data_IF_198990522465
#
_entry.id   IF_198990522465
#
_cell.length_a   1.000
_cell.length_b   1.000
_cell.length_c   1.000
_cell.angle_alpha   90.00
_cell.angle_beta   90.00
_cell.angle_gamma   90.00
#
_symmetry.space_group_name_H-M   'P 1'
#
loop_
_entity.id
_entity.type
_entity.pdbx_description
1 polymer ?
#
# COMPACT_ATOMS: atom_id res chain seq x y z
N UNK A 1 65.80 -32.56 40.56
CA UNK A 1 65.30 -33.67 39.79
C UNK A 1 64.83 -32.85 38.68
N UNK A 2 65.72 -33.26 37.23
CA UNK A 2 65.87 -32.31 35.76
C UNK A 2 65.71 -31.10 36.25
N UNK A 3 66.82 -30.02 35.87
CA UNK A 3 66.61 -29.69 34.01
C UNK A 3 65.41 -28.90 34.00
N UNK A 4 65.19 -27.76 32.99
CA UNK A 4 66.00 -27.49 32.09
C UNK A 4 65.91 -25.83 32.26
N UNK A 5 67.54 -25.22 32.48
CA UNK A 5 67.84 -23.91 31.78
C UNK A 5 69.42 -24.21 31.39
N UNK A 6 69.95 -24.45 30.33
CA UNK A 6 71.42 -24.62 30.23
C UNK A 6 71.64 -23.56 28.60
N UNK A 7 72.62 -23.19 28.37
CA UNK A 7 74.09 -23.18 29.11
C UNK A 7 74.46 -21.52 29.47
N UNK A 8 76.06 -21.33 29.53
CA UNK A 8 76.54 -20.39 29.23
C UNK A 8 76.36 -19.18 30.08
N UNK A 9 75.94 -19.15 31.28
CA UNK A 9 77.29 -18.33 32.35
C UNK A 9 78.85 -18.05 32.11
N UNK A 10 80.08 -17.85 32.31
CA UNK A 10 79.77 -16.45 33.46
C UNK A 10 80.34 -14.97 32.71
N UNK A 11 80.62 -14.32 33.93
CA UNK A 11 81.06 -13.84 35.14
C UNK A 11 80.77 -12.31 35.37
N UNK A 12 80.40 -11.88 36.77
CA UNK A 12 81.07 -10.65 36.78
C UNK A 12 81.49 -10.30 38.47
N UNK A 13 81.26 -11.59 39.23
CA UNK A 13 81.82 -11.04 40.62
C UNK A 13 83.30 -11.42 41.03
N UNK A 14 83.75 -12.45 40.53
CA UNK A 14 85.04 -12.37 40.54
C UNK A 14 86.17 -12.36 40.04
N UNK A 15 85.51 -11.47 39.02
CA UNK A 15 86.91 -10.37 38.05
C UNK A 15 87.31 -8.99 38.79
N UNK A 16 86.50 -8.55 39.55
CA UNK A 16 86.47 -7.22 40.06
C UNK A 16 86.98 -6.87 41.27
N UNK A 17 87.63 -8.17 42.09
CA UNK A 17 87.96 -7.85 43.17
C UNK A 17 89.06 -8.93 43.41
N UNK A 18 89.73 -9.85 42.08
CA UNK A 18 90.94 -11.03 42.44
C UNK A 18 92.17 -10.08 41.97
N UNK A 19 91.99 -9.05 41.33
CA UNK A 19 92.95 -8.36 41.10
C UNK A 19 92.79 -6.73 41.49
N UNK A 20 92.75 -6.79 42.93
CA UNK A 20 93.20 -7.01 43.80
C UNK A 20 94.79 -6.31 43.48
N UNK A 21 95.80 -5.24 44.22
CA UNK A 21 96.96 -4.82 44.33
C UNK A 21 97.40 -4.49 42.81
N UNK A 22 97.78 -2.89 42.79
CA UNK A 22 98.69 -2.64 41.67
C UNK A 22 99.47 -1.35 41.71
N UNK A 23 98.24 -0.24 41.82
CA UNK A 23 98.62 1.15 42.04
C UNK A 23 99.56 1.98 43.23
N UNK A 24 100.79 2.02 42.82
CA UNK A 24 101.99 3.36 43.31
C UNK A 24 102.86 3.09 42.22
N UNK A 25 103.46 4.57 41.65
CA UNK A 25 104.24 5.12 41.94
C UNK A 25 104.58 6.52 40.66
N UNK A 26 104.79 7.81 40.96
CA UNK A 26 106.31 8.25 40.32
C UNK A 26 107.38 9.25 40.79
N UNK A 27 108.03 9.80 40.51
CA UNK A 27 109.00 10.88 40.83
C UNK A 27 110.37 11.28 39.92
N UNK A 28 110.44 12.60 39.42
CA UNK A 28 112.23 12.72 38.35
C UNK A 28 112.59 14.28 39.03
N UNK A 29 113.61 15.03 38.32
CA UNK A 29 114.40 15.54 38.84
C UNK A 29 114.61 16.80 38.07
N UNK A 30 114.88 18.48 38.50
CA UNK A 30 114.52 19.62 37.42
C UNK A 30 115.59 20.76 38.26
N UNK A 31 115.90 22.39 37.22
CA UNK A 31 116.39 23.04 37.78
C UNK A 31 115.90 24.30 38.04
N UNK A 32 114.46 24.29 38.58
CA UNK A 32 113.42 25.07 38.85
C UNK A 32 113.12 24.58 40.22
N UNK A 33 113.53 23.21 41.05
CA UNK A 33 113.31 22.82 41.57
C UNK A 33 113.62 23.38 43.31
N UNK A 34 112.85 23.08 44.60
CA UNK A 34 113.19 23.50 45.58
C UNK A 34 114.61 23.25 45.85
N UNK A 35 115.17 23.68 47.20
CA UNK A 35 116.23 23.56 48.08
C UNK A 35 116.03 22.00 49.38
N UNK A 36 116.43 20.74 48.79
CA UNK A 36 116.38 19.57 49.48
C UNK A 36 116.21 18.20 49.10
N UNK A 37 115.41 17.99 48.31
CA UNK A 37 114.48 16.91 47.61
C UNK A 37 115.04 16.21 46.33
N UNK A 38 115.13 15.39 45.61
CA UNK A 38 115.47 15.25 44.22
C UNK A 38 114.78 15.36 43.02
N UNK A 39 114.72 17.20 43.38
CA UNK A 39 114.15 17.91 42.17
C UNK A 39 116.01 18.77 42.04
N UNK A 40 116.10 18.88 43.04
CA UNK A 40 116.76 20.47 43.20
C UNK A 40 118.36 20.33 42.52
N UNK A 41 118.19 21.94 42.27
CA UNK A 41 119.44 22.83 42.26
C UNK A 41 119.47 24.04 43.16
N UNK A 42 120.03 24.07 44.73
CA UNK A 42 120.12 24.28 45.16
C UNK A 42 121.01 25.29 45.61
N UNK A 43 121.71 26.25 44.40
CA UNK A 43 122.46 27.45 44.42
C UNK A 43 122.64 27.92 42.94
N UNK A 44 122.40 28.68 42.38
CA UNK A 44 122.37 29.17 40.95
C UNK A 44 122.00 30.91 40.57
N UNK A 45 123.12 31.41 41.01
CA UNK A 45 122.81 33.06 40.69
C UNK A 45 123.94 33.56 39.71
N UNK A 46 123.78 34.88 39.03
CA UNK A 46 123.93 35.41 37.50
C UNK A 46 125.01 36.64 37.63
N UNK A 47 125.64 36.78 36.70
CA UNK A 47 126.24 38.10 35.66
C UNK A 47 127.48 38.66 35.87
N UNK A 48 128.14 39.24 35.25
CA UNK A 48 128.69 41.01 34.92
C UNK A 48 130.29 41.00 34.51
N UNK A 49 130.48 41.73 33.95
CA UNK A 49 130.39 42.95 33.21
C UNK A 49 131.66 43.12 32.30
N UNK A 50 130.72 43.38 30.97
CA UNK A 50 130.88 44.76 29.96
C UNK A 50 132.50 44.93 29.45
N UNK A 51 132.58 45.61 28.50
CA UNK A 51 134.24 45.54 27.06
C UNK A 51 134.17 46.77 26.71
N UNK A 52 135.50 47.54 26.44
CA UNK A 52 136.22 48.71 25.78
C UNK A 52 136.67 49.32 24.80
N UNK A 53 136.35 48.23 24.11
CA UNK A 53 136.77 48.95 22.01
C UNK A 53 135.23 50.07 21.52
N UNK A 54 134.45 49.32 21.11
CA UNK A 54 133.67 49.50 20.23
C UNK A 54 133.29 48.30 19.12
N UNK A 55 132.48 48.32 18.24
CA UNK A 55 131.52 49.08 17.73
C UNK A 55 132.69 49.76 16.27
N UNK A 56 132.07 50.01 15.33
CA UNK A 56 131.84 50.80 13.84
C UNK A 56 131.53 52.51 14.57
N UNK A 57 132.37 52.88 15.37
CA UNK A 57 133.69 52.88 16.23
C UNK A 57 133.52 52.68 17.31
N UNK A 58 134.97 52.24 17.78
CA UNK A 58 135.55 52.69 19.06
C UNK A 58 135.71 54.58 18.43
N UNK A 59 136.06 54.89 17.53
CA UNK A 59 136.27 55.90 16.77
C UNK A 59 134.97 56.71 15.66
N UNK A 60 133.55 56.38 16.05
CA UNK A 60 132.72 56.59 15.31
C UNK A 60 132.74 56.19 13.99
N UNK A 61 131.31 55.88 13.61
CA UNK A 61 131.13 55.62 12.26
C UNK A 61 131.43 54.82 11.17
N UNK A 62 132.55 53.51 11.63
CA UNK A 62 132.69 52.58 10.53
C UNK A 62 132.06 51.62 9.19
N UNK A 63 131.14 51.99 9.00
CA UNK A 63 130.16 51.82 7.79
C UNK A 63 129.07 51.14 8.44
N UNK A 64 127.71 51.68 8.40
CA UNK A 64 127.06 52.41 7.27
C UNK A 64 126.72 51.61 6.01
N UNK A 65 125.77 50.79 6.35
CA UNK A 65 125.04 50.35 5.00
C UNK A 65 124.75 51.41 3.87
N UNK A 66 125.24 50.93 2.37
CA UNK A 66 125.28 52.35 1.66
C UNK A 66 124.31 51.33 0.93
N UNK A 67 123.50 50.78 1.10
CA UNK A 67 122.39 50.02 0.20
C UNK A 67 121.25 50.66 -0.68
N UNK A 68 121.42 50.56 -1.89
CA UNK A 68 120.01 51.11 -2.73
C UNK A 68 118.75 50.95 -2.15
N UNK A 69 117.86 52.15 -2.30
CA UNK A 69 116.20 52.08 -1.90
C UNK A 69 115.53 50.78 -2.10
N UNK A 70 116.02 50.32 -3.41
CA UNK A 70 115.04 49.10 -3.75
C UNK A 70 115.66 47.95 -3.24
N UNK A 71 116.73 48.03 -2.58
CA UNK A 71 117.66 46.52 -2.10
C UNK A 71 117.98 47.04 -0.29
N UNK A 72 117.02 48.18 0.13
CA UNK A 72 116.73 48.25 1.43
C UNK A 72 116.30 47.21 1.87
N UNK A 73 116.42 46.50 3.12
CA UNK A 73 115.22 46.05 4.03
C UNK A 73 114.26 46.44 3.88
N UNK A 74 113.12 45.78 3.88
CA UNK A 74 112.01 46.93 4.42
C UNK A 74 111.92 46.41 5.92
N UNK A 75 111.35 47.49 6.65
CA UNK A 75 111.94 47.21 8.24
C UNK A 75 111.35 46.74 8.65
N UNK A 76 111.07 46.08 9.91
CA UNK A 76 109.94 45.03 10.56
C UNK A 76 108.23 45.61 10.46
N UNK A 77 108.85 46.87 11.08
CA UNK A 77 107.08 47.73 11.44
C UNK A 77 106.82 47.61 9.36
N UNK A 78 107.45 48.23 8.64
CA UNK A 78 106.84 47.97 7.73
C UNK A 78 105.89 46.96 7.18
N UNK A 79 107.26 45.65 7.33
CA UNK A 79 106.32 44.06 7.03
C UNK A 79 105.34 44.15 7.90
N UNK A 80 105.39 44.42 9.40
CA UNK A 80 104.40 43.69 10.15
C UNK A 80 102.79 45.06 9.67
N UNK A 81 103.23 46.16 9.40
CA UNK A 81 102.18 47.02 8.48
C UNK A 81 101.68 46.30 7.41
N UNK A 82 102.06 45.76 6.59
CA UNK A 82 101.73 44.55 5.24
C UNK A 82 101.19 42.97 5.67
N UNK A 83 101.78 42.69 6.99
CA UNK A 83 101.27 41.18 7.15
C UNK A 83 99.77 41.76 7.90
N UNK A 84 100.06 42.94 8.38
CA UNK A 84 98.78 43.84 9.16
C UNK A 84 97.52 43.86 8.18
N UNK A 85 97.75 43.91 6.39
CA UNK A 85 96.76 44.09 5.94
C UNK A 85 96.21 42.44 6.08
N UNK A 86 95.07 42.51 6.41
CA UNK A 86 93.96 41.28 6.18
C UNK A 86 93.44 40.98 4.86
N UNK A 87 93.89 39.65 4.84
CA UNK A 87 93.19 38.92 3.46
C UNK A 87 91.79 38.97 2.96
N UNK A 88 90.72 39.77 2.57
CA UNK A 88 89.85 39.58 2.28
C UNK A 88 89.38 38.43 1.55
N UNK A 89 88.79 37.58 2.83
CA UNK A 89 87.99 36.33 2.34
C UNK A 89 87.18 35.84 3.55
N UNK A 90 86.38 36.77 4.69
CA UNK A 90 85.25 36.71 5.08
C UNK A 90 84.45 37.59 4.80
N UNK A 91 83.11 37.09 4.58
CA UNK A 91 81.92 38.15 4.26
C UNK A 91 81.79 38.93 5.14
N UNK A 92 82.73 39.71 6.25
CA UNK A 92 82.59 40.88 7.14
C UNK A 92 83.48 41.56 6.27
N UNK A 93 84.70 41.24 5.42
CA UNK A 93 85.62 41.83 5.24
C UNK A 93 85.09 42.85 3.32
N UNK A 94 83.57 42.21 3.32
CA UNK A 94 82.85 42.70 1.97
C UNK A 94 81.63 43.54 2.72
N UNK A 95 81.61 43.76 4.24
CA UNK A 95 80.86 44.85 4.21
C UNK A 95 79.18 44.17 4.38
N UNK A 96 79.30 42.80 4.26
CA UNK A 96 78.27 42.03 4.13
C UNK A 96 77.99 41.15 5.71
N UNK A 97 77.81 41.32 6.70
CA UNK A 97 78.49 40.46 8.02
C UNK A 97 77.39 39.76 7.93
N UNK A 98 75.73 40.48 7.71
CA UNK A 98 74.36 39.51 8.04
C UNK A 98 73.90 38.84 6.90
N UNK A 99 74.90 38.65 6.33
CA UNK A 99 74.12 37.41 4.89
C UNK A 99 74.48 36.20 5.27
N UNK A 100 73.80 35.48 5.70
CA UNK A 100 74.02 33.72 5.96
C UNK A 100 73.90 33.34 4.55
N UNK A 101 74.44 32.14 4.36
CA UNK A 101 73.70 31.28 3.45
C UNK A 101 73.13 29.66 3.81
N UNK A 102 72.07 30.40 4.59
CA UNK A 102 71.13 29.31 4.85
C UNK A 102 70.11 28.78 3.59
N UNK A 103 69.90 27.74 3.38
CA UNK A 103 69.56 26.67 1.93
C UNK A 103 67.89 27.57 2.13
N UNK A 104 67.18 27.42 1.53
CA UNK A 104 65.77 27.85 1.22
C UNK A 104 64.80 27.58 2.26
N UNK A 105 65.31 26.18 2.50
CA UNK A 105 64.12 25.10 3.30
C UNK A 105 64.57 25.20 4.50
N UNK A 106 65.93 25.95 5.08
CA UNK A 106 66.40 26.21 6.42
C UNK A 106 66.10 27.71 6.90
N UNK A 107 65.48 28.50 6.12
CA UNK A 107 65.71 29.94 6.10
C UNK A 107 64.24 30.48 7.58
N UNK A 108 64.51 31.04 8.35
CA UNK A 108 63.44 31.22 9.14
C UNK A 108 62.36 31.73 8.51
N UNK A 109 61.17 31.93 9.06
CA UNK A 109 60.16 32.38 8.43
C UNK A 109 59.49 34.18 9.89
N UNK A 110 59.83 35.10 8.96
CA UNK A 110 59.94 36.03 9.84
C UNK A 110 58.45 36.21 10.90
N UNK A 111 58.95 36.89 11.97
CA UNK A 111 57.98 36.91 12.92
C UNK A 111 56.30 37.83 12.18
N UNK A 112 56.72 38.96 11.61
CA UNK A 112 55.68 39.70 10.77
C UNK A 112 55.15 38.28 9.44
N UNK A 113 55.95 37.72 8.94
CA UNK A 113 54.77 36.44 8.02
C UNK A 113 54.46 35.26 8.95
N UNK A 114 54.98 34.75 10.07
CA UNK A 114 54.38 33.30 11.35
C UNK A 114 52.89 34.62 11.56
N UNK A 115 52.86 35.34 12.30
CA UNK A 115 51.82 36.06 12.13
C UNK A 115 50.57 36.14 11.51
N UNK A 116 51.27 36.92 10.23
CA UNK A 116 50.24 37.05 9.17
C UNK A 116 49.60 35.83 8.76
N UNK A 117 50.34 34.79 8.98
CA UNK A 117 50.27 32.89 8.69
C UNK A 117 49.10 33.27 9.75
N UNK A 118 49.12 32.87 10.72
CA UNK A 118 48.16 32.48 11.82
C UNK A 118 47.45 33.36 12.24
N UNK A 119 47.09 34.15 11.35
CA UNK A 119 45.95 35.36 11.34
C UNK A 119 45.38 34.82 9.84
N UNK A 120 45.75 34.02 9.59
CA UNK A 120 44.82 33.32 8.44
C UNK A 120 43.67 32.34 9.06
N UNK A 121 42.38 32.52 8.93
CA UNK A 121 41.24 31.70 9.33
C UNK A 121 41.71 30.28 8.44
N UNK A 122 41.72 29.33 9.31
CA UNK A 122 41.92 27.87 9.51
C UNK A 122 40.53 27.38 8.12
N UNK A 123 40.47 27.25 7.03
CA UNK A 123 39.09 26.98 5.74
C UNK A 123 38.66 25.32 6.22
N UNK A 124 37.76 25.51 7.19
CA UNK A 124 37.06 24.53 7.60
C UNK A 124 35.96 24.56 8.06
N UNK A 125 35.58 26.24 9.02
CA UNK A 125 34.24 26.79 9.54
C UNK A 125 33.55 27.12 8.73
N UNK A 126 32.07 26.91 8.77
CA UNK A 126 30.75 27.45 8.18
C UNK A 126 30.85 28.73 8.25
N UNK A 127 31.53 29.69 9.46
CA UNK A 127 31.43 30.83 9.13
C UNK A 127 32.52 31.24 8.23
N UNK A 128 33.55 31.03 7.81
CA UNK A 128 34.85 31.45 7.08
C UNK A 128 33.92 31.37 5.63
N UNK A 129 32.93 30.78 5.16
CA UNK A 129 32.37 30.57 4.08
C UNK A 129 31.19 31.32 4.15
N UNK A 130 31.04 32.59 5.22
CA UNK A 130 29.60 33.01 4.74
C UNK A 130 28.60 32.86 4.96
N UNK A 131 28.66 31.19 5.71
CA UNK A 131 27.30 30.64 5.90
C UNK A 131 26.87 30.36 7.71
N UNK A 132 27.16 30.92 9.06
CA UNK A 132 27.60 30.69 10.14
C UNK A 132 26.44 29.65 10.16
N UNK A 133 24.87 30.09 9.33
CA UNK A 133 24.30 29.58 9.88
C UNK A 133 23.71 27.65 9.19
N UNK A 134 24.68 27.84 8.40
CA UNK A 134 24.02 26.74 7.29
C UNK A 134 24.05 25.24 8.11
N UNK A 135 23.45 24.50 8.38
CA UNK A 135 23.31 23.12 8.89
C UNK A 135 23.30 21.96 8.13
N UNK A 136 24.27 21.41 7.56
CA UNK A 136 24.62 20.42 6.65
C UNK A 136 23.61 19.40 7.17
N UNK A 137 22.69 18.94 7.59
CA UNK A 137 21.46 18.10 8.22
C UNK A 137 21.28 17.45 6.50
N UNK A 138 21.91 16.46 6.32
CA UNK A 138 21.56 15.52 5.11
C UNK A 138 19.86 15.53 5.22
N UNK A 139 19.42 15.52 4.00
CA UNK A 139 18.18 15.59 3.32
C UNK A 139 16.87 14.44 4.23
N UNK A 140 17.58 13.27 4.65
CA UNK A 140 16.79 12.30 5.47
C UNK A 140 16.61 12.89 7.14
N UNK A 141 17.92 13.53 7.17
CA UNK A 141 17.78 14.45 8.83
C UNK A 141 17.07 15.20 8.91
N UNK A 142 17.05 15.96 7.56
CA UNK A 142 16.31 17.27 8.21
C UNK A 142 14.58 17.50 8.82
N UNK A 143 14.64 18.42 10.06
CA UNK A 143 13.41 18.24 10.72
C UNK A 143 12.51 19.18 9.47
N UNK A 144 11.78 17.67 9.15
CA UNK A 144 9.90 18.58 8.73
C UNK A 144 9.32 19.83 9.03
N UNK A 145 9.33 20.90 8.72
CA UNK A 145 9.22 22.47 9.20
C UNK A 145 7.33 21.51 9.95
N UNK A 146 6.89 22.58 11.24
CA UNK A 146 5.84 22.45 11.77
C UNK A 146 4.65 22.33 10.66
N UNK A 147 4.63 23.09 9.57
CA UNK A 147 3.43 23.63 8.81
C UNK A 147 3.52 22.32 7.57
N UNK A 148 4.96 21.75 7.32
CA UNK A 148 4.80 20.55 6.32
C UNK A 148 4.14 19.17 6.97
N UNK A 149 4.84 18.82 8.18
CA UNK A 149 4.41 17.73 9.16
C UNK A 149 2.81 17.78 8.82
N UNK A 150 2.20 19.10 9.77
CA UNK A 150 0.70 19.19 9.71
C UNK A 150 -0.05 18.89 7.92
N UNK A 151 0.62 19.65 6.90
CA UNK A 151 0.34 19.39 5.53
C UNK A 151 0.23 17.74 5.32
N UNK A 152 0.92 17.20 6.00
CA UNK A 152 1.68 15.33 5.19
C UNK A 152 0.73 14.63 6.06
N UNK A 153 0.57 15.65 7.74
CA UNK A 153 -0.79 14.60 8.14
C UNK A 153 -2.26 14.50 8.03
N UNK A 154 -2.68 15.52 6.92
CA UNK A 154 -3.96 15.18 6.52
C UNK A 154 -3.86 14.53 5.25
N UNK A 155 -2.60 14.06 4.40
CA UNK A 155 -2.64 13.37 3.36
C UNK A 155 -2.78 11.75 3.68
N UNK A 156 -4.54 11.08 3.26
CA UNK A 156 -4.46 9.53 3.24
C UNK A 156 -3.31 8.55 3.59
N UNK A 157 -3.40 7.69 4.13
CA UNK A 157 -1.83 6.42 4.32
C UNK A 157 -2.58 5.38 3.00
N UNK A 158 -1.32 5.19 2.06
CA UNK A 158 -1.46 4.27 1.31
C UNK A 158 -1.92 2.90 1.74
N UNK A 159 -1.29 2.77 2.87
CA UNK A 159 -1.55 1.12 3.13
C UNK A 159 -2.72 1.24 4.06
N UNK A 160 -3.89 1.97 4.75
CA UNK A 160 -4.82 2.20 4.87
C UNK A 160 -5.46 3.37 5.08
N UNK A 161 -6.47 3.57 3.65
CA UNK A 161 -6.96 5.03 3.35
C UNK A 161 -8.61 5.14 3.57
N UNK A 162 -8.42 5.40 5.32
CA UNK A 162 -8.90 5.76 6.24
C UNK A 162 -10.06 6.84 6.51
N UNK A 163 -10.20 7.18 4.50
CA UNK A 163 -10.50 8.39 4.21
C UNK A 163 -12.21 8.83 4.85
N UNK A 164 -12.57 10.06 5.49
CA UNK A 164 -13.89 10.46 5.91
C UNK A 164 -14.30 11.19 4.77
N UNK A 165 -15.30 10.39 3.86
CA UNK A 165 -15.56 11.72 2.81
C UNK A 165 -15.70 10.90 1.44
N UNK A 166 -16.16 11.77 -0.03
CA UNK A 166 -16.94 11.20 -0.76
C UNK A 166 -15.41 10.63 -2.02
N UNK A 167 -15.32 9.44 -2.12
CA UNK A 167 -14.62 9.01 -3.12
C UNK A 167 -14.97 8.91 -4.19
N UNK A 168 -14.05 9.48 -5.39
CA UNK A 168 -14.42 9.75 -6.52
C UNK A 168 -13.14 9.33 -7.54
N UNK A 169 -13.21 8.27 -8.57
CA UNK A 169 -12.78 7.72 -9.75
C UNK A 169 -13.08 8.42 -10.95
N UNK A 170 -12.53 9.21 -11.75
CA UNK A 170 -12.19 9.69 -12.76
C UNK A 170 -11.55 9.10 -13.84
N UNK A 171 -11.82 8.47 -15.03
CA UNK A 171 -11.15 7.51 -16.53
C UNK A 171 -10.67 5.94 -15.75
N UNK A 172 -10.95 5.59 -16.07
CA UNK A 172 -10.82 3.97 -15.79
C UNK A 172 -12.04 3.27 -15.52
N UNK A 173 -11.85 1.97 -15.17
CA UNK A 173 -12.82 0.63 -14.48
C UNK A 173 -12.07 0.85 -12.82
N UNK A 174 -13.00 1.13 -12.17
CA UNK A 174 -12.60 1.04 -10.69
C UNK A 174 -12.34 -0.42 -10.74
N UNK A 175 -11.29 -1.31 -10.45
CA UNK A 175 -11.45 -2.60 -10.16
C UNK A 175 -11.23 -3.22 -8.20
N UNK A 176 -11.79 -3.75 -7.96
CA UNK A 176 -12.00 -3.88 -6.44
C UNK A 176 -11.29 -5.36 -6.44
N UNK A 177 -10.40 -5.69 -6.18
CA UNK A 177 -9.52 -7.00 -6.11
C UNK A 177 -8.82 -7.35 -4.90
N UNK A 178 -9.51 -8.16 -4.08
CA UNK A 178 -8.77 -8.17 -2.45
C UNK A 178 -8.23 -9.24 -2.95
N UNK A 179 -7.43 -9.99 -3.75
CA UNK A 179 -7.03 -11.59 -3.84
C UNK A 179 -7.62 -12.35 -3.42
N UNK A 180 -7.06 -13.63 -3.01
CA UNK A 180 -7.48 -14.49 -2.39
C UNK A 180 -8.45 -14.27 -1.63
N UNK A 181 -9.31 -14.73 -0.84
CA UNK A 181 -10.36 -15.00 0.31
C UNK A 181 -10.88 -13.98 1.22
N UNK A 182 -10.84 -12.54 0.03
CA UNK A 182 -11.89 -11.76 0.74
C UNK A 182 -12.57 -11.10 -0.20
N UNK A 183 -13.96 -10.87 -0.31
CA UNK A 183 -14.97 -10.29 -1.20
C UNK A 183 -15.31 -8.49 -0.90
N UNK A 184 -15.55 -7.31 -1.70
CA UNK A 184 -15.81 -6.55 -1.33
C UNK A 184 -16.87 -5.87 -0.35
N UNK A 185 -16.14 -5.49 0.49
CA UNK A 185 -17.22 -5.23 1.54
C UNK A 185 -17.95 -3.85 1.99
N UNK A 186 -19.02 -3.87 1.57
CA UNK A 186 -19.82 -2.33 2.19
C UNK A 186 -20.73 -2.32 3.20
N UNK A 187 -20.27 -1.29 4.06
CA UNK A 187 -20.32 -1.49 5.87
C UNK A 187 -21.30 0.27 6.31
N UNK A 188 -22.38 0.55 6.61
CA UNK A 188 -22.27 1.71 7.32
C UNK A 188 -22.41 1.31 8.86
N UNK A 189 -22.01 2.58 9.49
CA UNK A 189 -21.94 2.76 11.36
C UNK A 189 -22.77 3.38 11.50
N UNK A 190 -24.00 3.39 10.40
CA UNK A 190 -25.37 4.29 11.04
C UNK A 190 -26.18 2.41 10.72
N UNK A 191 -26.52 2.33 12.13
CA UNK A 191 -27.43 1.01 12.53
C UNK A 191 -28.66 0.79 11.93
N UNK A 192 -29.08 2.07 10.98
CA UNK A 192 -30.51 1.85 10.43
C UNK A 192 -30.11 1.28 8.99
N UNK A 193 -29.48 1.72 7.61
CA UNK A 193 -29.29 0.78 6.76
C UNK A 193 -27.91 1.15 6.07
N UNK A 194 -27.77 0.03 5.50
CA UNK A 194 -26.51 -0.36 4.45
C UNK A 194 -26.82 -0.48 2.93
N UNK A 195 -26.52 0.07 2.00
CA UNK A 195 -26.98 0.21 0.30
C UNK A 195 -25.96 0.97 -0.20
N UNK A 196 -25.36 -0.17 -1.50
CA UNK A 196 -25.29 0.88 -2.05
C UNK A 196 -26.07 1.33 -3.30
N UNK A 197 -26.10 3.28 -3.04
CA UNK A 197 -26.97 3.65 -3.79
C UNK A 197 -26.26 4.41 -4.95
N UNK A 198 -27.62 3.75 -6.31
CA UNK A 198 -27.17 4.29 -7.92
C UNK A 198 -27.29 5.96 -7.70
N UNK A 199 -26.35 6.95 -7.45
CA UNK A 199 -27.05 8.04 -8.01
C UNK A 199 -26.14 8.51 -9.23
N UNK A 200 -27.38 9.33 -9.71
CA UNK A 200 -27.21 10.21 -11.01
C UNK A 200 -26.63 11.10 -11.13
N UNK A 201 -25.27 11.25 -12.45
CA UNK A 201 -24.26 12.01 -12.31
C UNK A 201 -24.72 13.27 -12.42
N UNK A 202 -23.72 14.07 -11.75
CA UNK A 202 -24.22 15.53 -11.86
C UNK A 202 -25.79 15.67 -11.20
N UNK A 203 -26.39 15.16 -10.54
CA UNK A 203 -27.52 15.22 -9.63
C UNK A 203 -27.21 14.32 -8.19
N UNK A 204 -28.38 14.49 -7.24
CA UNK A 204 -28.46 13.78 -5.58
C UNK A 204 -29.28 12.44 -6.18
N UNK A 205 -30.29 12.29 -7.15
CA UNK A 205 -31.32 11.51 -7.25
C UNK A 205 -31.13 10.45 -7.46
N UNK A 206 -31.53 9.89 -6.16
CA UNK A 206 -31.24 7.83 -6.23
C UNK A 206 -32.20 7.02 -7.30
N UNK A 207 -31.60 6.72 -8.45
CA UNK A 207 -32.00 5.45 -9.17
C UNK A 207 -32.22 3.98 -9.29
N UNK A 208 -31.22 3.30 -7.67
CA UNK A 208 -31.41 2.20 -8.04
C UNK A 208 -30.31 2.30 -6.22
N UNK A 209 -31.01 0.62 -6.27
CA UNK A 209 -29.93 0.23 -5.22
C UNK A 209 -29.39 -1.35 -4.84
N UNK A 210 -28.23 -1.45 -4.38
CA UNK A 210 -28.14 -2.99 -3.62
C UNK A 210 -27.71 -2.81 -2.29
N UNK A 211 -28.63 -3.55 -1.24
CA UNK A 211 -28.59 -3.35 0.38
C UNK A 211 -29.64 -3.48 0.77
N UNK A 212 -29.73 -2.93 1.85
CA UNK A 212 -30.91 -2.98 3.04
C UNK A 212 -31.16 -1.33 3.13
N UNK A 213 -32.31 -1.50 3.01
CA UNK A 213 -33.42 -0.04 2.80
C UNK A 213 -34.64 -0.64 3.87
N UNK A 214 -35.35 0.35 4.71
CA UNK A 214 -36.81 0.12 5.08
C UNK A 214 -37.76 1.38 4.72
N UNK A 215 -38.13 0.92 3.22
CA UNK A 215 -39.75 1.36 2.87
C UNK A 215 -39.91 1.55 1.44
N UNK A 216 -41.05 0.93 0.98
CA UNK A 216 -41.61 0.51 -0.39
C UNK A 216 -41.60 2.12 -1.16
N UNK A 217 -41.93 2.01 -2.61
CA UNK A 217 -42.56 1.00 -3.57
C UNK A 217 -42.14 1.16 -4.93
N UNK A 218 -42.10 0.34 -6.04
CA UNK A 218 -41.53 0.81 -7.39
C UNK A 218 -43.03 0.38 -8.47
N UNK A 219 -43.22 1.16 -9.55
CA UNK A 219 -43.43 0.84 -10.75
C UNK A 219 -42.37 0.23 -11.71
N UNK A 220 -43.05 -0.48 -13.17
CA UNK A 220 -41.93 -0.82 -13.51
C UNK A 220 -41.17 -0.32 -14.48
N UNK A 221 -40.78 -1.28 -15.62
CA UNK A 221 -39.48 -0.48 -16.19
C UNK A 221 -38.98 -1.59 -17.77
N UNK A 222 -38.18 -1.25 -18.41
CA UNK A 222 -37.47 -2.18 -19.50
C UNK A 222 -36.30 -2.06 -19.50
N UNK A 223 -35.64 -3.44 -19.57
CA UNK A 223 -34.14 -3.49 -20.02
C UNK A 223 -33.32 -2.93 -19.12
N UNK A 224 -32.24 -4.03 -18.68
CA UNK A 224 -31.32 -3.83 -17.78
C UNK A 224 -31.54 -4.59 -16.25
N UNK A 225 -32.44 -5.74 -15.76
CA UNK A 225 -32.76 -5.56 -14.91
C UNK A 225 -31.58 -7.19 -13.83
N UNK A 226 -30.67 -6.54 -13.37
CA UNK A 226 -30.74 -7.21 -12.06
C UNK A 226 -30.23 -6.42 -10.75
N UNK A 227 -31.64 -5.60 -9.93
CA UNK A 227 -31.49 -5.96 -8.56
C UNK A 227 -33.14 -6.18 -8.07
N UNK A 228 -33.13 -6.14 -6.91
CA UNK A 228 -35.04 -5.56 -5.92
C UNK A 228 -35.28 -6.42 -5.11
N UNK A 229 -35.75 -6.44 -4.33
CA UNK A 229 -36.37 -6.73 -2.96
C UNK A 229 -37.72 -7.12 -3.46
N UNK A 230 -38.18 -8.10 -2.70
CA UNK A 230 -39.79 -8.36 -1.99
C UNK A 230 -39.58 -7.91 -0.67
N UNK A 231 -41.02 -8.02 0.25
CA UNK A 231 -41.51 -7.37 1.78
C UNK A 231 -41.54 -9.04 2.14
N UNK A 232 -41.72 -10.10 1.48
CA UNK A 232 -41.88 -11.26 2.60
C UNK A 232 -40.71 -12.14 2.37
N UNK A 233 -40.66 -12.45 1.43
CA UNK A 233 -39.39 -13.92 0.82
C UNK A 233 -39.05 -13.18 -0.66
N UNK A 234 -37.74 -13.47 -0.90
CA UNK A 234 -37.31 -12.81 -2.20
C UNK A 234 -35.78 -14.11 -2.25
N UNK A 235 -35.57 -14.77 -2.72
CA UNK A 235 -34.15 -16.00 -2.74
C UNK A 235 -34.66 -16.82 -3.97
N UNK A 236 -33.94 -16.59 -4.79
CA UNK A 236 -33.99 -17.55 -6.29
C UNK A 236 -32.96 -18.39 -5.64
N UNK A 237 -32.53 -19.69 -5.13
CA UNK A 237 -31.63 -20.57 -4.94
C UNK A 237 -31.59 -21.23 -5.82
N UNK A 238 -30.56 -20.81 -6.85
CA UNK A 238 -30.01 -21.58 -8.40
C UNK A 238 -29.08 -22.81 -7.22
N UNK A 239 -29.37 -24.30 -7.00
CA UNK A 239 -29.14 -25.30 -6.21
C UNK A 239 -29.09 -26.24 -7.28
N UNK A 240 -28.27 -26.55 -7.92
CA UNK A 240 -28.53 -28.29 -8.50
C UNK A 240 -29.01 -28.11 -9.70
N UNK A 241 -28.39 -26.54 -10.65
CA UNK A 241 -29.20 -26.22 -11.96
C UNK A 241 -30.84 -26.28 -11.96
N UNK A 242 -31.21 -25.85 -10.50
CA UNK A 242 -33.12 -25.72 -10.26
C UNK A 242 -33.50 -24.19 -9.80
N UNK A 243 -34.04 -23.52 -10.54
CA UNK A 243 -35.18 -22.14 -9.76
C UNK A 243 -36.00 -22.66 -8.39
N UNK A 244 -35.78 -22.31 -7.77
CA UNK A 244 -37.09 -22.78 -6.82
C UNK A 244 -36.94 -21.67 -5.43
N UNK A 245 -38.45 -21.80 -4.46
CA UNK A 245 -39.14 -20.89 -4.11
C UNK A 245 -38.06 -21.08 -2.38
N UNK A 246 -37.63 -20.21 -1.67
CA UNK A 246 -37.01 -20.55 -0.58
C UNK A 246 -37.62 -21.43 0.42
N UNK A 247 -38.98 -21.26 0.73
CA UNK A 247 -39.99 -22.52 1.31
C UNK A 247 -40.86 -22.77 0.82
N UNK A 248 -41.43 -24.14 1.35
CA UNK A 248 -42.04 -25.19 0.56
C UNK A 248 -43.78 -24.04 0.69
N UNK A 249 -44.43 -24.25 -0.48
CA UNK A 249 -45.70 -24.43 -0.15
C UNK A 249 -46.21 -22.82 0.01
N UNK A 250 -45.23 -21.77 -0.37
CA UNK A 250 -46.05 -20.85 0.92
C UNK A 250 -45.76 -19.18 -0.22
N UNK A 251 -45.36 -19.33 -1.42
CA UNK A 251 -45.07 -18.48 -2.79
C UNK A 251 -45.53 -18.71 -3.65
N UNK A 252 -46.55 -17.86 -4.41
CA UNK A 252 -46.92 -18.09 -5.65
C UNK A 252 -46.43 -17.42 -6.67
N UNK A 253 -46.00 -18.12 -8.22
CA UNK A 253 -46.26 -17.78 -9.14
C UNK A 253 -46.65 -16.81 -9.71
N UNK A 254 -46.98 -15.19 -9.76
CA UNK A 254 -48.01 -14.92 -9.98
C UNK A 254 -49.28 -14.47 -9.31
N UNK A 255 -50.01 -13.47 -9.25
CA UNK A 255 -50.93 -12.60 -8.59
C UNK A 255 -52.14 -12.86 -9.46
N UNK A 256 -53.21 -12.53 -8.88
CA UNK A 256 -54.29 -12.31 -9.77
C UNK A 256 -54.70 -11.09 -10.69
N UNK A 257 -53.90 -10.08 -10.43
CA UNK A 257 -53.57 -8.66 -11.48
C UNK A 257 -52.57 -9.16 -11.88
N UNK A 258 -51.76 -9.84 -11.68
CA UNK A 258 -50.41 -9.71 -12.52
C UNK A 258 -50.10 -11.39 -12.65
N UNK A 259 -50.91 -11.68 -13.71
CA UNK A 259 -50.77 -12.98 -14.35
C UNK A 259 -49.46 -13.01 -15.71
N UNK A 260 -48.89 -13.89 -15.66
CA UNK A 260 -48.05 -14.70 -16.75
C UNK A 260 -48.84 -14.81 -17.85
N UNK A 261 -48.41 -14.32 -19.28
CA UNK A 261 -48.98 -14.22 -20.47
C UNK A 261 -48.94 -16.10 -21.01
N UNK A 262 -48.27 -16.32 -20.51
CA UNK A 262 -47.98 -17.77 -21.02
C UNK A 262 -47.02 -18.76 -20.58
N UNK A 263 -46.60 -20.48 -20.69
CA UNK A 263 -45.68 -20.48 -20.37
C UNK A 263 -45.16 -22.03 -21.71
N UNK A 264 -43.54 -22.65 -21.23
CA UNK A 264 -43.24 -23.22 -22.20
C UNK A 264 -42.81 -24.01 -21.41
N UNK A 265 -42.83 -25.74 -21.36
CA UNK A 265 -42.35 -26.64 -20.49
C UNK A 265 -42.23 -28.09 -21.39
N UNK A 266 -41.00 -28.47 -21.43
CA UNK A 266 -41.10 -29.86 -22.07
C UNK A 266 -41.63 -31.15 -21.78
N UNK A 267 -42.19 -30.66 -20.36
CA UNK A 267 -43.28 -31.67 -19.70
C UNK A 267 -44.05 -31.16 -18.43
N UNK A 268 -45.36 -31.98 -18.50
CA UNK A 268 -46.11 -30.96 -17.60
C UNK A 268 -45.49 -30.81 -15.69
N UNK A 269 -46.10 -29.58 -15.35
CA UNK A 269 -45.83 -29.34 -13.84
C UNK A 269 -46.17 -30.72 -12.87
N UNK A 270 -45.32 -31.11 -12.00
CA UNK A 270 -45.56 -32.04 -11.05
C UNK A 270 -46.25 -31.25 -10.41
N UNK A 271 -47.82 -31.75 -9.60
CA UNK A 271 -48.44 -31.30 -8.67
C UNK A 271 -48.40 -32.67 -7.55
N UNK A 272 -47.74 -32.45 -6.16
CA UNK A 272 -47.95 -33.09 -5.03
C UNK A 272 -48.92 -34.12 -4.67
N UNK A 273 -49.53 -34.98 -4.49
CA UNK A 273 -50.83 -35.91 -4.39
C UNK A 273 -50.54 -37.31 -3.18
N UNK A 274 -49.42 -36.90 -2.77
CA UNK A 274 -49.64 -37.93 -1.53
C UNK A 274 -50.33 -38.25 -0.86
N UNK A 275 -51.29 -39.59 -0.54
CA UNK A 275 -52.07 -39.45 0.35
C UNK A 275 -51.94 -39.29 1.96
N UNK A 276 -50.45 -39.54 2.68
CA UNK A 276 -49.97 -38.78 3.76
C UNK A 276 -50.44 -37.43 4.39
N UNK A 277 -50.67 -36.62 3.27
CA UNK A 277 -51.44 -35.11 3.62
C UNK A 277 -52.73 -34.46 2.74
N UNK A 278 -53.47 -35.50 2.76
CA UNK A 278 -55.00 -35.34 2.85
C UNK A 278 -55.86 -36.42 3.46
N UNK A 279 -56.73 -35.71 4.01
CA UNK A 279 -57.95 -36.48 5.03
C UNK A 279 -59.27 -36.36 3.74
N UNK A 280 -60.09 -37.05 4.79
CA UNK A 280 -61.89 -37.01 4.26
C UNK A 280 -61.48 -37.65 2.99
N UNK A 281 -60.46 -38.33 2.21
CA UNK A 281 -60.81 -38.85 0.50
C UNK A 281 -62.05 -40.41 0.51
N UNK A 282 -62.93 -39.73 0.03
CA UNK A 282 -64.39 -40.09 -0.40
C UNK A 282 -64.87 -40.56 -1.86
N UNK A 283 -65.57 -40.94 -2.58
CA UNK A 283 -66.34 -41.36 -3.63
C UNK A 283 -67.39 -39.53 -3.54
N UNK A 284 -67.34 -39.00 -5.05
CA UNK A 284 -68.49 -38.33 -5.31
C UNK A 284 -69.63 -38.43 -4.74
N UNK A 285 -70.49 -37.62 -4.48
CA UNK A 285 -72.26 -37.66 -4.13
C UNK A 285 -73.01 -37.56 -5.45
N UNK A 286 -74.11 -38.39 -5.66
CA UNK A 286 -75.54 -38.16 -6.77
C UNK A 286 -75.57 -36.52 -7.48
N UNK A 287 -75.43 -36.06 -6.35
CA UNK A 287 -75.57 -34.42 -7.12
C UNK A 287 -74.02 -33.79 -7.28
N UNK A 288 -73.15 -34.10 -7.20
CA UNK A 288 -71.68 -34.18 -7.42
C UNK A 288 -71.87 -34.17 -8.81
N UNK A 289 -71.89 -36.35 -8.99
CA UNK A 289 -72.05 -36.86 -10.17
C UNK A 289 -72.88 -35.94 -11.43
N UNK A 290 -74.29 -35.91 -11.08
CA UNK A 290 -74.78 -34.71 -11.71
C UNK A 290 -74.31 -33.37 -12.38
N UNK A 291 -73.98 -32.81 -11.89
CA UNK A 291 -73.33 -31.55 -11.99
C UNK A 291 -71.83 -31.52 -12.49
N UNK A 292 -70.83 -32.99 -12.29
CA UNK A 292 -69.96 -33.13 -13.16
C UNK A 292 -70.41 -33.71 -15.02
N UNK A 293 -71.16 -34.26 -14.86
CA UNK A 293 -72.04 -34.53 -15.91
C UNK A 293 -72.55 -33.04 -16.76
N UNK A 294 -73.29 -32.30 -15.92
CA UNK A 294 -73.62 -30.91 -16.30
C UNK A 294 -72.31 -30.06 -17.02
N UNK A 295 -71.69 -30.12 -16.60
CA UNK A 295 -70.24 -29.59 -16.25
C UNK A 295 -69.75 -29.54 -18.11
N UNK A 296 -69.55 -31.06 -17.89
CA UNK A 296 -68.78 -31.46 -19.48
C UNK A 296 -69.72 -31.34 -20.32
N UNK A 297 -71.09 -31.03 -20.03
CA UNK A 297 -71.97 -30.70 -21.48
C UNK A 297 -71.59 -29.14 -21.83
N UNK A 298 -71.15 -28.25 -20.69
CA UNK A 298 -70.82 -26.63 -20.67
C UNK A 298 -69.84 -26.27 -21.66
N UNK A 299 -68.95 -27.21 -21.70
CA UNK A 299 -67.93 -27.07 -22.61
C UNK A 299 -68.13 -26.30 -23.92
N UNK A 300 -67.48 -24.95 -23.92
CA UNK A 300 -68.16 -24.14 -25.07
C UNK A 300 -66.78 -23.67 -25.95
N UNK A 301 -67.52 -23.05 -26.80
CA UNK A 301 -65.92 -22.44 -27.95
C UNK A 301 -65.96 -20.83 -27.65
N UNK A 302 -64.86 -20.00 -27.11
CA UNK A 302 -64.70 -18.62 -27.16
C UNK A 302 -63.72 -18.02 -27.49
N UNK A 303 -63.45 -16.48 -27.90
CA UNK A 303 -62.48 -16.08 -28.16
C UNK A 303 -62.26 -15.02 -27.01
N UNK A 304 -61.04 -14.72 -26.84
CA UNK A 304 -60.66 -13.33 -25.68
C UNK A 304 -61.24 -12.01 -26.34
N UNK A 305 -61.79 -11.35 -25.84
CA UNK A 305 -62.57 -9.95 -26.30
C UNK A 305 -61.25 -8.79 -26.71
N UNK A 306 -60.04 -9.02 -25.76
CA UNK A 306 -59.02 -8.28 -26.09
C UNK A 306 -58.30 -8.90 -27.38
N UNK A 307 -58.15 -10.28 -27.47
CA UNK A 307 -57.54 -10.60 -28.97
C UNK A 307 -58.35 -10.67 -29.79
N UNK A 308 -60.00 -9.97 -30.01
CA UNK A 308 -60.64 -9.91 -31.08
C UNK A 308 -60.38 -8.27 -31.31
N UNK A 309 -60.21 -7.61 -30.56
CA UNK A 309 -59.80 -5.86 -30.90
C UNK A 309 -58.71 -5.91 -31.00
N UNK A 310 -57.44 -6.86 -31.10
CA UNK A 310 -55.97 -7.12 -31.31
C UNK A 310 -55.78 -7.44 -32.89
N UNK A 311 -56.99 -8.21 -32.76
CA UNK A 311 -56.16 -9.76 -34.19
C UNK A 311 -57.88 -9.53 -34.98
N UNK A 312 -58.98 -8.87 -35.13
CA UNK A 312 -59.86 -9.62 -35.45
C UNK A 312 -60.17 -10.34 -35.46
N UNK A 313 -60.44 -11.28 -36.67
CA UNK A 313 -60.96 -12.35 -37.44
C UNK A 313 -59.78 -13.42 -36.96
N UNK A 314 -58.62 -12.79 -36.41
CA UNK A 314 -56.77 -13.52 -36.44
C UNK A 314 -57.21 -14.11 -35.12
N UNK A 315 -57.71 -13.78 -34.69
CA UNK A 315 -58.32 -13.99 -32.75
C UNK A 315 -58.60 -15.38 -32.66
N UNK A 316 -57.65 -16.30 -32.14
CA UNK A 316 -57.89 -18.05 -31.36
C UNK A 316 -58.96 -18.22 -31.07
N UNK A 317 -59.64 -19.15 -31.66
CA UNK A 317 -60.19 -19.70 -30.04
C UNK A 317 -60.19 -21.00 -28.97
N UNK A 318 -60.79 -20.64 -28.03
CA UNK A 318 -60.15 -21.24 -27.56
C UNK A 318 -61.45 -22.07 -26.84
N UNK A 319 -61.34 -23.57 -25.73
CA UNK A 319 -62.14 -24.25 -25.65
C UNK A 319 -62.44 -24.03 -23.99
N UNK A 320 -63.68 -24.45 -23.71
CA UNK A 320 -63.64 -24.91 -22.08
C UNK A 320 -65.30 -24.08 -21.72
N UNK A 321 -66.01 -24.46 -20.40
CA UNK A 321 -67.04 -23.67 -19.92
C UNK A 321 -66.05 -21.86 -19.37
N UNK A 322 -67.60 -21.17 -18.83
CA UNK A 322 -67.30 -19.76 -18.46
C UNK A 322 -67.32 -20.78 -16.65
N UNK A 323 -66.84 -19.65 -15.59
CA UNK A 323 -66.85 -20.22 -14.60
C UNK A 323 -68.27 -19.73 -13.89
N UNK A 324 -68.79 -18.36 -14.23
CA UNK A 324 -70.04 -18.47 -13.58
C UNK A 324 -71.43 -19.31 -14.36
N UNK A 325 -71.10 -19.88 -15.38
CA UNK A 325 -72.06 -21.22 -16.02
C UNK A 325 -71.64 -22.43 -14.89
N UNK A 326 -70.35 -22.49 -15.00
CA UNK A 326 -70.50 -23.66 -13.79
C UNK A 326 -70.70 -23.15 -11.89
N UNK A 327 -70.78 -22.04 -11.73
CA UNK A 327 -71.05 -21.44 -10.44
C UNK A 327 -73.08 -22.07 -10.75
N UNK A 328 -73.49 -21.71 -11.88
CA UNK A 328 -74.48 -21.86 -11.69
C UNK A 328 -75.20 -23.26 -11.43
N UNK A 329 -74.11 -24.20 -12.92
CA UNK A 329 -74.49 -25.86 -12.52
C UNK A 329 -74.61 -25.80 -11.31
N UNK A 330 -73.80 -26.03 -10.82
CA UNK A 330 -73.00 -26.65 -8.71
C UNK A 330 -74.18 -25.78 -8.03
N UNK A 331 -74.98 -24.85 -8.23
CA UNK A 331 -76.04 -24.05 -7.66
C UNK A 331 -77.45 -25.03 -8.03
N UNK A 332 -77.56 -25.25 -9.18
CA UNK A 332 -78.62 -26.18 -9.45
C UNK A 332 -78.76 -27.60 -9.05
N UNK A 333 -77.91 -28.08 -9.11
CA UNK A 333 -77.49 -29.80 -8.06
C UNK A 333 -77.40 -29.11 -6.62
N UNK A 334 -77.69 -28.02 -6.04
CA UNK A 334 -78.00 -27.95 -4.38
C UNK A 334 -76.12 -27.70 -3.78
N UNK A 335 -74.87 -27.59 -4.77
CA UNK A 335 -73.84 -27.38 -4.32
C UNK A 335 -73.52 -26.04 -4.03
N UNK A 336 -72.52 -25.86 -3.40
CA UNK A 336 -71.58 -24.52 -3.04
C UNK A 336 -70.67 -24.51 -3.79
N UNK A 337 -70.45 -23.71 -5.22
CA UNK A 337 -69.35 -23.84 -5.63
C UNK A 337 -67.58 -23.98 -5.58
N UNK A 338 -67.91 -22.69 -3.95
CA UNK A 338 -66.78 -22.64 -3.23
C UNK A 338 -65.97 -23.16 -2.47
N UNK A 339 -66.69 -24.21 -2.29
CA UNK A 339 -66.63 -25.66 -1.29
C UNK A 339 -65.54 -26.32 -2.13
N UNK A 340 -65.62 -26.32 -3.66
CA UNK A 340 -64.50 -26.84 -4.48
C UNK A 340 -63.64 -25.84 -5.11
N UNK A 341 -61.91 -26.38 -4.98
CA UNK A 341 -60.80 -26.10 -5.46
C UNK A 341 -60.39 -25.43 -6.53
N UNK A 342 -61.69 -26.11 -7.96
CA UNK A 342 -61.23 -26.01 -9.43
C UNK A 342 -62.28 -24.35 -9.67
N UNK A 343 -63.01 -23.85 -8.48
CA UNK A 343 -63.76 -22.55 -8.71
C UNK A 343 -63.12 -21.92 -8.22
N UNK A 344 -62.39 -20.57 -8.47
CA UNK A 344 -61.55 -19.30 -7.67
C UNK A 344 -62.81 -18.25 -8.21
N UNK A 345 -61.89 -17.33 -7.07
CA UNK A 345 -62.43 -16.01 -7.18
C UNK A 345 -61.27 -15.00 -6.47
N UNK A 346 -60.51 -13.97 -6.97
CA UNK A 346 -60.12 -12.96 -6.48
C UNK A 346 -60.46 -11.49 -6.97
N UNK A 347 -60.46 -10.99 -5.77
CA UNK A 347 -60.23 -9.18 -5.91
C UNK A 347 -59.16 -8.61 -5.26
N UNK A 348 -58.89 -7.58 -6.02
CA UNK A 348 -57.93 -6.38 -5.75
C UNK A 348 -58.27 -4.83 -5.63
N UNK A 349 -57.70 -4.30 -4.62
CA UNK A 349 -58.06 -2.67 -4.78
C UNK A 349 -57.31 -2.15 -5.92
N UNK A 350 -57.23 -1.23 -6.54
CA UNK A 350 -56.67 0.28 -6.91
C UNK A 350 -55.68 0.51 -6.89
N UNK A 351 -54.55 0.37 -8.05
CA UNK A 351 -53.51 1.03 -7.06
C UNK A 351 -52.66 2.06 -8.20
N UNK A 352 -51.99 2.97 -8.23
CA UNK A 352 -51.61 4.05 -8.88
C UNK A 352 -50.03 4.54 -8.73
N UNK A 353 -49.12 3.71 -9.82
CA UNK A 353 -47.85 3.43 -9.68
C UNK A 353 -47.54 4.56 -10.54
N UNK A 354 -46.13 5.27 -10.01
CA UNK A 354 -45.37 5.91 -10.96
C UNK A 354 -44.18 5.64 -11.51
N UNK A 355 -44.46 5.33 -12.38
CA UNK A 355 -43.10 5.53 -13.63
C UNK A 355 -42.38 6.69 -13.60
N UNK A 356 -40.93 6.96 -13.02
CA UNK A 356 -39.64 7.77 -13.39
C UNK A 356 -39.66 7.46 -14.83
N UNK A 357 -39.10 9.27 -15.71
CA UNK A 357 -39.09 9.60 -17.11
C UNK A 357 -37.32 8.52 -17.29
N UNK A 358 -37.52 7.85 -18.37
CA UNK A 358 -36.53 7.04 -18.82
C UNK A 358 -35.79 8.05 -20.12
N UNK A 359 -34.25 8.70 -19.80
CA UNK A 359 -33.46 8.99 -20.96
C UNK A 359 -33.34 8.53 -21.72
N UNK A 360 -33.20 8.79 -23.04
CA UNK A 360 -32.50 8.65 -24.48
C UNK A 360 -31.08 7.89 -24.12
N UNK A 361 -31.56 6.99 -25.24
CA UNK A 361 -29.77 6.08 -25.18
C UNK A 361 -29.66 5.69 -26.57
N UNK A 362 -28.96 5.43 -26.80
CA UNK A 362 -28.32 5.24 -28.57
C UNK A 362 -28.98 3.78 -29.15
N UNK A 363 -29.28 3.00 -28.28
CA UNK A 363 -30.72 2.20 -28.71
C UNK A 363 -32.09 2.15 -28.06
N UNK A 364 -32.52 3.40 -27.38
CA UNK A 364 -33.75 3.60 -27.11
C UNK A 364 -33.81 5.47 -26.89
N UNK A 365 -35.62 5.65 -27.55
CA UNK A 365 -35.86 6.88 -27.86
C UNK A 365 -36.34 7.17 -25.48
N UNK A 366 -36.30 8.43 -25.93
CA UNK A 366 -36.62 9.51 -24.39
C UNK A 366 -38.30 8.41 -24.08
N UNK A 367 -38.75 8.03 -23.05
CA UNK A 367 -39.83 8.36 -22.36
C UNK A 367 -40.18 8.91 -21.10
N UNK A 368 -41.03 9.85 -21.23
CA UNK A 368 -41.14 10.93 -20.21
C UNK A 368 -41.94 9.75 -18.76
N UNK A 369 -42.00 10.45 -17.95
CA UNK A 369 -42.38 9.93 -16.51
C UNK A 369 -43.86 9.93 -17.02
N UNK A 370 -44.52 8.71 -16.62
CA UNK A 370 -46.05 8.16 -16.81
C UNK A 370 -46.57 7.41 -15.54
N UNK A 371 -47.59 7.27 -15.26
CA UNK A 371 -48.49 6.69 -13.85
C UNK A 371 -49.37 6.11 -14.92
N UNK A 372 -48.99 4.66 -14.42
CA UNK A 372 -50.17 3.28 -14.47
C UNK A 372 -50.76 3.47 -13.51
N UNK A 373 -52.12 3.31 -13.65
CA UNK A 373 -53.44 3.25 -12.95
C UNK A 373 -53.81 1.87 -13.19
N UNK A 374 -54.07 0.97 -12.47
CA UNK A 374 -54.40 -0.38 -12.34
C UNK A 374 -55.71 -0.02 -11.48
N UNK A 375 -56.47 -0.47 -12.20
CA UNK A 375 -58.00 0.02 -11.64
C UNK A 375 -58.52 -1.33 -10.65
N UNK A 376 -58.97 -1.59 -9.59
CA UNK A 376 -59.64 -1.97 -8.64
C UNK A 376 -60.39 -2.70 -9.54
N UNK A 377 -60.66 -4.30 -9.15
CA UNK A 377 -61.18 -5.41 -9.93
C UNK A 377 -61.51 -6.93 -9.17
N UNK A 378 -62.21 -7.32 -9.95
CA UNK A 378 -62.05 -9.01 -9.65
C UNK A 378 -61.82 -9.81 -10.85
N UNK A 379 -61.26 -11.03 -10.80
CA UNK A 379 -61.51 -11.88 -11.44
C UNK A 379 -62.52 -13.14 -11.01
N UNK A 380 -63.30 -14.50 -11.58
CA UNK A 380 -63.05 -15.65 -11.50
C UNK A 380 -62.21 -16.39 -12.82
N UNK A 381 -61.58 -17.56 -12.06
CA UNK A 381 -60.92 -18.27 -12.53
C UNK A 381 -61.12 -19.77 -12.44
N UNK A 382 -60.56 -20.81 -13.57
CA UNK A 382 -60.48 -22.32 -12.94
C UNK A 382 -59.45 -22.88 -12.98
N UNK A 383 -59.24 -23.84 -11.82
CA UNK A 383 -57.81 -24.83 -11.76
C UNK A 383 -58.30 -25.97 -12.63
N UNK A 384 -58.05 -25.81 -14.18
CA UNK A 384 -58.55 -27.24 -15.06
C UNK A 384 -57.87 -28.01 -14.71
N UNK A 385 -57.17 -28.53 -13.85
CA UNK A 385 -56.79 -29.70 -13.84
C UNK A 385 -57.72 -30.73 -13.17
N UNK A 386 -58.33 -30.13 -12.07
CA UNK A 386 -58.94 -30.22 -10.78
C UNK A 386 -60.49 -30.36 -11.69
N UNK A 387 -60.99 -29.47 -12.57
CA UNK A 387 -62.21 -29.46 -13.03
C UNK A 387 -62.21 -30.47 -14.24
N UNK A 388 -61.20 -30.41 -14.42
CA UNK A 388 -61.28 -31.68 -15.69
C UNK A 388 -60.87 -33.18 -15.24
N UNK A 389 -60.42 -33.21 -14.01
CA UNK A 389 -60.64 -34.69 -12.92
C UNK A 389 -62.36 -34.75 -12.46
N UNK A 390 -63.30 -33.83 -12.01
CA UNK A 390 -64.43 -33.56 -11.71
C UNK A 390 -65.56 -34.10 -12.67
N UNK A 391 -65.29 -33.55 -14.39
CA UNK A 391 -65.83 -34.15 -15.21
C UNK A 391 -65.29 -35.06 -15.59
N UNK A 392 -64.54 -36.00 -15.64
CA UNK A 392 -64.39 -36.85 -16.00
C UNK A 392 -64.45 -38.21 -15.36
N UNK A 393 -64.99 -38.34 -13.43
CA UNK A 393 -65.95 -38.88 -12.70
C UNK A 393 -67.37 -38.74 -13.54
N UNK A 394 -68.05 -37.62 -13.85
CA UNK A 394 -69.25 -37.58 -14.49
C UNK A 394 -69.37 -38.05 -15.51
N UNK A 395 -68.55 -39.06 -16.51
CA UNK A 395 -68.19 -39.26 -17.36
C UNK A 395 -68.31 -41.15 -17.32
N UNK A 396 -67.30 -41.02 -16.24
CA UNK A 396 -67.32 -42.30 -15.71
C UNK A 396 -68.53 -43.08 -15.18
N UNK A 397 -69.43 -42.42 -14.42
CA UNK A 397 -70.52 -42.46 -14.13
C UNK A 397 -71.90 -42.64 -14.98
N UNK A 398 -71.52 -41.89 -16.24
CA UNK A 398 -72.65 -42.41 -17.22
C UNK A 398 -71.84 -43.15 -17.60
N UNK A 399 -71.01 -43.37 -18.41
CA UNK A 399 -70.55 -44.60 -18.42
C UNK A 399 -71.42 -46.03 -17.85
N UNK A 400 -70.99 -46.04 -16.35
CA UNK A 400 -71.17 -47.16 -15.32
C UNK A 400 -72.76 -47.56 -16.00
N UNK A 401 -73.46 -46.12 -15.28
CA UNK A 401 -74.78 -46.34 -16.05
C UNK A 401 -75.09 -46.83 -17.29
N UNK A 402 -74.28 -46.64 -18.18
CA UNK A 402 -74.96 -47.06 -19.62
C UNK A 402 -74.55 -48.94 -19.54
N UNK A 403 -73.37 -48.95 -19.16
CA UNK A 403 -73.26 -50.50 -19.33
C UNK A 403 -74.06 -51.40 -18.17
N UNK A 404 -74.29 -51.30 -17.14
CA UNK A 404 -75.60 -51.51 -16.25
C UNK A 404 -76.67 -51.90 -16.96
N UNK A 405 -77.09 -50.92 -17.73
CA UNK A 405 -78.81 -50.69 -18.44
C UNK A 405 -78.65 -51.89 -19.75
N UNK A 406 -76.89 -51.75 -20.30
CA UNK A 406 -76.80 -52.85 -21.30
C UNK A 406 -76.88 -53.89 -20.35
N UNK A 407 -76.58 -54.26 -19.51
CA UNK A 407 -76.27 -56.14 -18.97
C UNK A 407 -77.81 -56.29 -19.18
N UNK A 408 -78.35 -55.38 -18.50
CA UNK A 408 -79.71 -55.44 -18.03
C UNK A 408 -80.75 -56.02 -19.09
N UNK A 409 -80.37 -55.23 -20.36
CA UNK A 409 -81.34 -55.52 -21.54
C UNK A 409 -80.89 -56.95 -22.10
N UNK A 410 -79.90 -56.99 -22.44
CA UNK A 410 -79.25 -58.53 -22.57
C UNK A 410 -79.08 -59.69 -21.70
N UNK A 411 -79.17 -59.43 -20.33
CA UNK A 411 -80.20 -60.21 -19.51
C UNK A 411 -81.65 -60.55 -19.69
N UNK A 412 -82.14 -59.66 -19.91
CA UNK A 412 -83.81 -59.30 -20.36
C UNK A 412 -84.20 -60.77 -21.70
N UNK A 413 -82.80 -60.39 -22.88
CA UNK A 413 -83.25 -61.28 -24.13
C UNK A 413 -82.86 -62.51 -23.84
N UNK A 414 -82.04 -62.78 -22.90
CA UNK A 414 -81.89 -64.28 -22.85
C UNK A 414 -82.83 -65.04 -22.22
#
# INVERSE_FOLDING_TARGET
>A
MADIFYPEMPDWLDALNQLAKGQLLPIQVDWEAVPGSVKEILNKPVLAAVATSGDKGDVDLGEVDNTSDADKPVSIAQQAALDGKANKGSKADAGLPNVDNTSDANKPVSIAQQAALDGKANKGSKADAGLPNADNTSDANKPVSIAQQAALNLKPNAANPNTTGTWSHAGGTLSLNSSGATWAVFKSDNVATSYMAFIKGGSLLQIGYVGSDGGALIAGGTGNNLVIRGTSHLILASDSDVVRSSFDASHNLGLSNYRWGNSYFSVAPTITSDAREKDRFRALTPPEIAAAADLARAIGVYRWKTAIVLKGDGAREHIGPTVQAAIQIMESHGLDPFNYGFICYDSWQGETIEHAAIEATEDREMQAAWTETIPAGDRYAFRYDELNQFMAAGFEARQAALEARLAALESAAS
#
